data_IF_283290987049
#
_entry.id   IF_283290987049
#
_cell.length_a   1.000
_cell.length_b   1.000
_cell.length_c   1.000
_cell.angle_alpha   90.00
_cell.angle_beta   90.00
_cell.angle_gamma   90.00
#
_symmetry.space_group_name_H-M   'P 1'
#
loop_
_entity.id
_entity.type
_entity.pdbx_description
1 polymer ?
#
# COMPACT_ATOMS: atom_id res chain seq x y z
N UNK A 1 2.23 2.49 -24.53
CA UNK A 1 1.92 2.22 -23.52
C UNK A 1 1.15 1.05 -23.46
N UNK A 2 1.59 -0.28 -22.53
CA UNK A 2 0.21 -1.35 -22.53
C UNK A 2 -0.75 -1.06 -21.08
N UNK A 3 -2.20 -0.96 -21.57
CA UNK A 3 -3.10 -0.96 -20.73
C UNK A 3 -2.51 -1.19 -19.28
N UNK A 4 -2.99 -1.16 -17.98
CA UNK A 4 -2.81 -1.76 -16.76
C UNK A 4 -4.24 -2.44 -16.72
N UNK A 5 -3.53 -3.93 -15.85
CA UNK A 5 -4.40 -4.76 -16.10
C UNK A 5 -4.98 -5.02 -14.42
N UNK A 6 -6.37 -4.96 -14.24
CA UNK A 6 -6.55 -4.97 -13.02
C UNK A 6 -7.37 -6.35 -12.63
N UNK A 7 -7.46 -7.33 -11.82
CA UNK A 7 -8.06 -8.41 -11.71
C UNK A 7 -9.01 -8.03 -10.84
N UNK A 8 -10.51 -8.70 -11.25
CA UNK A 8 -12.00 -8.76 -10.75
C UNK A 8 -12.42 -7.29 -11.12
N UNK A 9 -13.24 -6.57 -10.44
CA UNK A 9 -13.78 -5.10 -10.89
C UNK A 9 -12.82 -3.59 -10.57
N UNK A 10 -11.57 -4.20 -9.65
CA UNK A 10 -11.11 -2.98 -9.11
C UNK A 10 -11.18 -2.08 -7.63
N UNK A 11 -12.40 -2.53 -7.04
CA UNK A 11 -13.21 -2.38 -6.33
C UNK A 11 -12.45 -2.63 -4.67
N UNK A 12 -11.37 -3.66 -4.77
CA UNK A 12 -10.60 -4.26 -3.69
C UNK A 12 -9.64 -3.07 -3.24
N UNK A 13 -9.48 -3.04 -2.10
CA UNK A 13 -8.88 -2.08 -1.33
C UNK A 13 -7.40 -2.25 -0.60
N UNK A 14 -6.62 -1.69 -0.86
CA UNK A 14 -5.08 -2.33 -0.46
C UNK A 14 -4.51 -0.76 0.44
N UNK A 15 -3.86 -1.32 1.70
CA UNK A 15 -2.45 -0.36 2.25
C UNK A 15 -1.55 -0.36 1.65
N UNK A 16 -0.84 0.55 0.36
CA UNK A 16 0.16 0.77 0.01
C UNK A 16 1.24 1.63 0.90
N UNK A 17 1.99 0.56 1.35
CA UNK A 17 2.74 1.38 2.38
C UNK A 17 4.36 1.44 1.71
N UNK A 18 4.89 2.48 1.64
CA UNK A 18 6.46 2.98 1.19
C UNK A 18 7.46 2.00 1.71
N UNK A 19 8.31 1.67 0.42
CA UNK A 19 9.25 0.44 1.17
C UNK A 19 9.92 0.97 2.51
N UNK A 20 10.79 1.75 2.03
CA UNK A 20 10.90 3.30 3.14
C UNK A 20 10.58 3.11 4.70
N UNK A 21 9.76 2.97 4.51
CA UNK A 21 8.75 3.10 5.99
C UNK A 21 8.91 2.04 6.39
N UNK A 22 8.86 0.46 5.72
CA UNK A 22 9.02 -0.86 5.89
C UNK A 22 9.96 -1.15 6.87
N UNK A 23 11.24 -0.31 5.76
CA UNK A 23 12.66 -0.56 6.29
C UNK A 23 12.52 0.20 7.77
N UNK A 24 12.32 1.30 7.60
CA UNK A 24 12.00 1.94 8.88
C UNK A 24 11.31 1.30 10.18
N UNK A 25 10.40 0.58 9.73
CA UNK A 25 9.71 -0.11 10.66
C UNK A 25 10.66 -1.28 11.18
N UNK A 26 11.03 -1.94 10.23
CA UNK A 26 11.75 -3.49 10.41
C UNK A 26 13.08 -2.94 11.35
N UNK A 27 13.83 -1.96 11.15
CA UNK A 27 15.07 -0.96 11.77
C UNK A 27 14.47 -0.95 13.33
N UNK A 28 13.58 -0.71 13.83
CA UNK A 28 12.96 0.24 15.24
C UNK A 28 12.80 -0.92 15.33
N UNK A 29 11.99 -2.19 15.02
CA UNK A 29 11.86 -3.37 15.68
C UNK A 29 13.56 -4.05 16.36
N UNK A 30 14.39 -3.83 15.31
CA UNK A 30 15.38 -4.85 16.06
C UNK A 30 16.39 -4.00 16.72
N UNK A 31 15.89 -2.69 17.18
CA UNK A 31 16.82 -1.61 17.42
C UNK A 31 16.21 -1.69 19.19
N UNK A 32 15.24 -1.24 19.25
CA UNK A 32 14.58 -0.93 20.19
C UNK A 32 14.24 -2.40 21.31
N UNK A 33 14.54 -3.51 20.48
CA UNK A 33 14.48 -5.14 21.01
C UNK A 33 12.91 -5.07 22.16
N UNK A 34 12.14 -4.49 21.70
CA UNK A 34 10.88 -4.55 22.02
C UNK A 34 10.20 -6.05 21.20
N UNK A 35 9.63 -6.87 22.31
CA UNK A 35 9.03 -8.23 22.40
C UNK A 35 7.06 -7.70 22.52
N UNK A 36 6.55 -8.48 21.89
CA UNK A 36 5.46 -8.68 21.02
C UNK A 36 5.02 -9.89 20.97
N UNK A 37 3.92 -9.74 21.79
CA UNK A 37 3.17 -11.29 21.72
C UNK A 37 2.65 -11.76 20.34
N UNK A 38 2.20 -11.27 19.35
CA UNK A 38 2.09 -11.62 18.21
C UNK A 38 2.93 -10.91 17.04
N UNK A 39 2.61 -10.79 15.81
CA UNK A 39 3.30 -10.02 14.94
C UNK A 39 3.45 -8.24 14.87
N UNK A 40 4.24 -8.13 14.46
CA UNK A 40 4.39 -6.20 14.62
C UNK A 40 3.66 -6.25 13.05
N UNK A 41 2.32 -5.40 12.91
CA UNK A 41 1.48 -5.01 11.89
C UNK A 41 2.25 -3.57 11.34
N UNK A 42 2.60 -4.28 10.06
CA UNK A 42 3.40 -2.30 9.25
C UNK A 42 2.24 -1.58 8.26
N UNK A 43 2.08 -0.85 8.73
CA UNK A 43 0.32 0.00 7.26
C UNK A 43 0.63 1.33 8.12
N UNK A 44 -0.01 2.30 6.50
CA UNK A 44 -0.27 3.23 6.76
C UNK A 44 -1.09 3.18 7.79
N UNK A 45 -2.36 2.30 7.64
CA UNK A 45 -3.81 2.95 7.95
C UNK A 45 -4.33 3.50 7.11
N UNK A 46 -4.49 4.08 5.93
CA UNK A 46 -5.07 4.17 4.94
C UNK A 46 -4.95 3.68 3.45
N UNK A 47 -6.20 3.28 3.37
CA UNK A 47 -5.99 2.01 1.91
C UNK A 47 -6.82 3.00 0.10
N UNK A 48 -6.17 2.26 -0.46
CA UNK A 48 -7.14 3.12 -1.61
C UNK A 48 -7.74 1.13 -2.72
N UNK A 49 -8.45 1.80 -3.61
CA UNK A 49 -8.91 0.58 -4.14
C UNK A 49 -7.98 0.62 -5.94
N UNK A 50 -8.41 -0.29 -6.40
CA UNK A 50 -7.29 -0.45 -7.23
C UNK A 50 -7.91 0.28 -8.71
N UNK A 51 -9.02 0.66 -8.35
CA UNK A 51 -10.06 1.82 -9.29
C UNK A 51 -9.36 3.59 -8.94
N UNK A 52 -9.11 3.68 -7.50
CA UNK A 52 -8.42 4.77 -7.10
C UNK A 52 -7.32 4.92 -7.83
N UNK A 53 -6.43 3.83 -8.04
CA UNK A 53 -4.74 3.55 -8.25
C UNK A 53 -4.54 3.76 -9.57
N UNK A 54 -5.63 3.30 -9.89
CA UNK A 54 -5.70 3.37 -11.63
C UNK A 54 -5.54 4.91 -12.12
N UNK A 55 -7.01 5.38 -11.84
CA UNK A 55 -6.96 7.24 -11.52
C UNK A 55 -5.88 7.69 -11.72
N UNK A 56 -4.89 7.72 -10.11
CA UNK A 56 -3.52 8.51 -10.31
C UNK A 56 -3.24 8.27 -11.73
N UNK A 57 -2.90 6.65 -12.08
CA UNK A 57 -2.01 6.77 -12.79
C UNK A 57 -2.68 7.45 -14.37
N UNK A 58 -3.67 7.43 -14.34
CA UNK A 58 -4.65 8.11 -15.52
C UNK A 58 -4.16 9.31 -15.63
N UNK A 59 -4.08 10.06 -14.51
CA UNK A 59 -3.97 11.26 -14.38
C UNK A 59 -2.42 11.81 -14.78
N UNK A 60 -1.35 10.73 -14.35
CA UNK A 60 -0.10 11.40 -14.83
C UNK A 60 0.07 11.15 -16.19
N UNK A 61 -0.56 9.67 -16.71
CA UNK A 61 0.70 9.34 -17.85
C UNK A 61 -0.73 9.46 -18.77
N UNK A 62 -1.93 9.45 -18.67
CA UNK A 62 -3.13 8.82 -19.60
C UNK A 62 -3.03 7.74 -20.47
N UNK A 63 -3.09 6.69 -19.11
CA UNK A 63 -3.44 5.59 -19.60
C UNK A 63 -4.66 4.61 -19.44
N UNK A 64 -4.50 3.58 -20.39
CA UNK A 64 -5.83 2.84 -20.05
C UNK A 64 -5.80 1.47 -19.36
N UNK A 65 -7.05 0.75 -19.02
CA UNK A 65 -6.70 -0.35 -18.15
C UNK A 65 -7.55 -1.36 -18.73
N UNK A 66 -7.13 -2.55 -18.28
CA UNK A 66 -8.03 -3.26 -18.66
C UNK A 66 -8.38 -4.38 -17.59
N UNK A 67 -9.60 -5.24 -17.37
CA UNK A 67 -10.49 -5.89 -16.16
C UNK A 67 -10.09 -7.45 -16.62
N UNK A 68 -9.52 -8.21 -15.85
CA UNK A 68 -9.37 -9.78 -15.67
C UNK A 68 -10.33 -10.19 -14.96
N UNK A 69 -10.61 -11.35 -15.27
CA UNK A 69 -11.52 -11.99 -13.98
C UNK A 69 -10.82 -11.88 -12.63
N UNK A 70 -11.69 -12.67 -11.57
CA UNK A 70 -11.01 -12.01 -10.63
C UNK A 70 -10.56 -13.64 -9.57
N UNK A 71 -9.37 -13.76 -8.88
CA UNK A 71 -8.70 -14.81 -8.81
C UNK A 71 -8.69 -15.17 -7.36
N UNK A 72 -9.21 -16.51 -6.98
CA UNK A 72 -8.98 -17.17 -5.96
C UNK A 72 -8.37 -16.74 -4.75
N UNK A 73 -8.61 -16.54 -4.18
CA UNK A 73 -7.95 -15.80 -2.47
C UNK A 73 -7.33 -14.43 -2.60
N UNK A 74 -7.95 -13.81 -3.45
CA UNK A 74 -7.81 -12.42 -3.50
C UNK A 74 -8.41 -11.34 -2.42
N UNK A 75 -7.74 -11.00 -1.50
CA UNK A 75 -8.68 -10.25 -0.62
C UNK A 75 -9.62 -8.70 -1.08
N UNK A 76 -10.45 -8.76 -0.31
CA UNK A 76 -11.50 -7.51 -1.07
C UNK A 76 -10.61 -5.95 -0.40
N UNK A 77 -10.06 -6.24 0.82
CA UNK A 77 -9.55 -4.98 1.33
C UNK A 77 -8.37 -5.27 2.56
N UNK A 78 -7.14 -4.60 2.23
CA UNK A 78 -6.39 -4.96 3.62
C UNK A 78 -6.21 -3.08 3.89
N UNK A 79 -6.25 -3.45 5.32
CA UNK A 79 -5.93 -2.14 6.06
C UNK A 79 -5.24 -2.47 7.74
N UNK A 80 -4.18 -1.88 7.98
CA UNK A 80 -4.01 -1.71 9.07
C UNK A 80 -4.90 -1.47 10.43
N UNK A 81 -5.36 -2.30 11.00
CA UNK A 81 -5.76 -2.48 12.04
C UNK A 81 -5.71 -1.82 13.39
N UNK A 82 -4.31 -2.28 13.71
CA UNK A 82 -3.38 -2.56 15.31
C UNK A 82 -2.34 -1.09 15.02
N UNK A 83 -1.95 -0.14 15.64
CA UNK A 83 -1.24 0.71 15.98
C UNK A 83 -0.21 0.80 17.12
N UNK A 84 0.33 -0.72 17.13
CA UNK A 84 1.26 -0.76 18.16
C UNK A 84 2.75 -0.22 18.03
N UNK A 85 2.54 -0.87 16.58
CA UNK A 85 4.16 0.10 16.12
C UNK A 85 4.72 1.21 16.45
N UNK A 86 3.23 2.52 15.98
CA UNK A 86 3.43 3.82 15.98
C UNK A 86 3.49 4.08 17.39
N UNK A 87 3.08 3.40 18.62
CA UNK A 87 3.01 4.00 19.90
C UNK A 87 3.93 3.13 20.75
N UNK A 88 4.27 2.20 20.16
CA UNK A 88 5.90 0.98 21.24
C UNK A 88 7.14 1.50 19.96
N UNK A 89 6.75 1.93 19.06
CA UNK A 89 8.48 1.78 18.13
C UNK A 89 8.78 3.24 17.89
N UNK A 90 7.64 3.93 18.01
CA UNK A 90 7.64 5.21 17.50
C UNK A 90 7.62 5.54 16.02
N UNK A 91 6.74 4.65 15.59
CA UNK A 91 7.42 4.52 13.69
C UNK A 91 5.91 5.31 13.40
N UNK A 92 6.08 6.00 11.85
CA UNK A 92 5.57 6.95 11.57
C UNK A 92 5.39 7.23 10.21
N UNK A 93 4.93 5.85 9.64
CA UNK A 93 4.29 5.67 8.11
C UNK A 93 3.67 6.64 7.89
N UNK A 94 4.00 7.38 6.07
CA UNK A 94 3.26 8.30 5.48
C UNK A 94 2.36 7.24 4.47
N UNK A 95 1.59 7.94 4.13
CA UNK A 95 0.86 7.50 2.55
C UNK A 95 1.62 8.41 1.76
N UNK A 96 2.38 8.16 0.83
CA UNK A 96 3.46 8.58 -0.33
C UNK A 96 2.66 7.75 -1.70
N UNK A 97 1.14 7.37 -1.86
CA UNK A 97 1.14 6.40 -3.08
C UNK A 97 1.11 7.73 -3.95
N UNK A 98 0.20 8.73 -3.67
CA UNK A 98 -0.29 9.91 -5.10
C UNK A 98 1.44 10.38 -5.31
N UNK A 99 2.17 10.86 -4.31
CA UNK A 99 3.35 11.44 -3.96
C UNK A 99 4.26 10.63 -4.94
N UNK A 100 4.60 9.51 -4.72
CA UNK A 100 5.43 8.22 -5.66
C UNK A 100 5.03 8.25 -7.16
N UNK A 101 3.51 7.96 -7.44
CA UNK A 101 3.09 8.24 -8.59
C UNK A 101 3.23 9.51 -9.92
N UNK A 102 3.14 10.43 -8.38
CA UNK A 102 3.38 12.03 -9.33
C UNK A 102 5.07 11.96 -9.83
N UNK A 103 5.95 11.54 -8.85
CA UNK A 103 7.01 11.38 -9.33
C UNK A 103 7.62 10.24 -10.45
N UNK A 104 7.06 9.94 -10.51
CA UNK A 104 7.47 9.12 -11.76
C UNK A 104 7.32 9.20 -13.25
N UNK A 105 8.65 8.95 -13.74
CA UNK A 105 9.04 9.86 -15.07
C UNK A 105 8.27 9.07 -16.37
N UNK A 106 7.95 7.75 -15.78
CA UNK A 106 7.55 7.28 -17.12
C UNK A 106 6.50 5.91 -16.50
N UNK A 107 6.06 5.14 -17.23
CA UNK A 107 5.07 3.95 -16.63
C UNK A 107 5.26 2.87 -17.35
#
# INVERSE_FOLDING_TARGET
NQPITIVGDGEQRRDFTHVDDIVDGLWRVGMKSIKHEDAWELGTGCNYSLNEVYQMFKDKFNTTCTYIPDQSGNYRETLRENSDAIGKLNWQPKDRLLDYIQNLEKL
#
